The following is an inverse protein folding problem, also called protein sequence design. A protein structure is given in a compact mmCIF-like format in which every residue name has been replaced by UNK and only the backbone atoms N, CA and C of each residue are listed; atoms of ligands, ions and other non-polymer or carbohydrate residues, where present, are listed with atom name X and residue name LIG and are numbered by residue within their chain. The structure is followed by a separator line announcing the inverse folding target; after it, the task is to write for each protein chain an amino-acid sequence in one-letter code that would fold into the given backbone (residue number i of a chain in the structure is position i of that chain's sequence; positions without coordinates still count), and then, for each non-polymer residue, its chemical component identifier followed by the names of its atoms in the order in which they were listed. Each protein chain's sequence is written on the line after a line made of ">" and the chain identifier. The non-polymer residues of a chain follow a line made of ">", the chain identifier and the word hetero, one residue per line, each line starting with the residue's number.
data_IF_910195492570
#
_entry.id   IF_910195492570
#
_cell.length_a   1.000
_cell.length_b   1.000
_cell.length_c   1.000
_cell.angle_alpha   90.00
_cell.angle_beta   90.00
_cell.angle_gamma   90.00
#
_symmetry.space_group_name_H-M   'P 1'
#
loop_
_entity.id
_entity.type
_entity.pdbx_description
1 polymer ?
#
# COMPACT_ATOMS: atom_id res chain seq x y z
N UNK A 1 16.48 1.91 1.35
CA UNK A 1 15.27 2.80 1.08
C UNK A 1 14.49 1.58 1.60
N UNK A 2 13.66 1.67 2.88
CA UNK A 2 12.54 1.04 2.84
C UNK A 2 11.22 1.88 2.60
N UNK A 3 10.52 1.17 2.50
CA UNK A 3 8.80 1.42 2.11
C UNK A 3 8.18 0.72 3.57
N UNK A 4 7.66 1.18 4.15
CA UNK A 4 6.27 1.00 4.92
C UNK A 4 5.31 1.31 5.24
N UNK A 5 4.04 1.05 5.38
CA UNK A 5 2.66 1.11 5.75
C UNK A 5 2.67 1.42 7.54
N UNK A 6 1.48 1.99 7.20
CA UNK A 6 1.30 1.97 9.15
C UNK A 6 -0.32 1.15 9.31
N UNK A 7 -0.53 -0.06 8.29
CA UNK A 7 -1.61 -0.84 8.69
C UNK A 7 -2.00 -1.54 7.71
N UNK A 8 -2.18 -3.30 8.25
CA UNK A 8 -2.36 -3.95 6.60
C UNK A 8 -3.98 -4.46 6.83
N UNK A 9 -5.02 -4.01 7.76
CA UNK A 9 -6.15 -4.60 8.40
C UNK A 9 -7.26 -3.77 7.66
N UNK A 10 -8.00 -4.90 7.01
CA UNK A 10 -9.45 -3.76 6.36
C UNK A 10 -10.59 -4.65 6.61
N UNK A 11 -11.65 -3.59 7.03
CA UNK A 11 -13.05 -4.72 6.98
C UNK A 11 -13.50 -5.22 6.22
N UNK A 12 -14.05 -6.09 5.85
CA UNK A 12 -14.70 -7.10 4.86
C UNK A 12 -16.33 -5.58 4.26
N UNK A 13 -16.40 -5.48 5.52
CA UNK A 13 -17.12 -4.08 5.55
C UNK A 13 -16.94 -2.69 4.54
N UNK A 14 -15.52 -2.81 4.72
CA UNK A 14 -15.32 -0.95 4.00
C UNK A 14 -15.35 -0.98 2.83
N UNK A 15 -16.21 0.38 2.19
CA UNK A 15 -16.58 1.07 1.15
C UNK A 15 -15.76 0.78 0.33
N UNK A 16 -15.61 1.43 -0.90
CA UNK A 16 -14.79 1.78 -2.09
C UNK A 16 -14.20 2.82 -2.04
N UNK A 17 -12.68 3.07 -2.10
CA UNK A 17 -11.69 4.18 -1.83
C UNK A 17 -11.43 4.32 -0.07
N UNK A 18 -11.88 3.29 0.40
CA UNK A 18 -11.53 2.94 2.02
C UNK A 18 -10.25 3.38 1.77
N UNK A 19 -9.34 4.29 2.80
CA UNK A 19 -8.20 4.14 3.13
C UNK A 19 -7.30 2.63 4.06
N UNK A 20 -6.81 2.12 3.72
CA UNK A 20 -6.29 0.67 4.53
C UNK A 20 -4.64 1.10 5.37
N UNK A 21 -3.62 1.79 4.59
CA UNK A 21 -2.65 2.81 5.07
C UNK A 21 -2.18 4.03 4.67
N UNK A 22 -0.98 4.21 5.55
CA UNK A 22 -0.27 5.04 4.68
C UNK A 22 1.27 4.88 4.58
N UNK A 23 1.49 4.52 3.51
CA UNK A 23 3.08 4.20 2.92
C UNK A 23 4.43 5.48 2.97
N UNK A 24 5.44 4.87 3.80
CA UNK A 24 6.13 5.92 4.09
C UNK A 24 7.41 4.77 3.09
N UNK A 25 8.32 5.97 2.56
CA UNK A 25 9.95 5.74 2.58
C UNK A 25 10.53 6.40 3.03
N UNK A 26 11.47 5.46 3.47
CA UNK A 26 12.85 6.59 4.42
C UNK A 26 14.26 5.63 4.07
N UNK A 27 14.90 6.62 4.00
CA UNK A 27 16.57 6.01 3.46
C UNK A 27 17.08 5.21 5.14
N UNK A 28 18.65 5.35 4.01
CA UNK A 28 19.19 4.69 5.23
C UNK A 28 19.70 5.35 6.98
N UNK A 29 19.34 6.70 6.43
CA UNK A 29 19.63 7.10 7.51
C UNK A 29 18.53 7.40 8.68
N UNK A 30 16.75 7.02 8.37
CA UNK A 30 15.32 7.33 8.55
C UNK A 30 15.08 8.50 8.29
N UNK A 31 15.60 9.06 7.21
CA UNK A 31 14.78 9.78 6.90
C UNK A 31 13.70 9.53 5.86
N UNK A 32 12.22 10.69 6.15
CA UNK A 32 11.36 10.30 4.91
C UNK A 32 11.84 11.20 3.72
N UNK A 33 11.23 10.17 2.45
CA UNK A 33 11.66 10.72 1.40
C UNK A 33 10.66 10.70 0.83
N UNK A 34 9.94 12.25 0.15
CA UNK A 34 9.12 12.77 -0.94
C UNK A 34 8.78 11.34 -2.01
N UNK A 35 7.97 10.51 -2.40
CA UNK A 35 8.11 9.79 -3.43
C UNK A 35 6.70 9.34 -3.68
N UNK A 36 6.68 8.76 -5.12
CA UNK A 36 6.08 8.51 -5.87
C UNK A 36 5.60 6.77 -5.51
N UNK A 37 4.35 6.60 -4.90
CA UNK A 37 3.98 5.05 -4.72
C UNK A 37 3.54 4.38 -5.90
N UNK A 38 3.68 3.14 -6.27
CA UNK A 38 2.38 2.73 -7.53
C UNK A 38 2.58 0.89 -7.03
N UNK A 39 1.48 0.35 -7.54
CA UNK A 39 1.48 -1.14 -7.62
C UNK A 39 1.78 -1.56 -8.86
N UNK A 40 2.95 -3.16 -8.50
CA UNK A 40 3.42 -3.71 -9.46
C UNK A 40 2.90 -4.97 -9.77
N UNK A 41 1.59 -5.39 -8.39
CA UNK A 41 0.99 -6.45 -8.22
C UNK A 41 0.12 -6.22 -6.78
N UNK A 42 -1.16 -6.66 -8.06
CA UNK A 42 -2.35 -6.34 -7.31
C UNK A 42 -3.12 -7.66 -7.03
N UNK A 43 -3.12 -8.73 -6.37
CA UNK A 43 -3.23 -10.16 -6.78
C UNK A 43 -4.58 -10.56 -6.98
N UNK A 44 -5.56 -9.59 -6.45
CA UNK A 44 -7.22 -9.46 -6.46
C UNK A 44 -7.34 -8.42 -7.25
N UNK A 45 -6.78 -7.35 -7.94
CA UNK A 45 -7.47 -6.02 -8.39
C UNK A 45 -8.28 -5.56 -7.30
N UNK A 46 -7.93 -5.20 -6.12
CA UNK A 46 -9.35 -4.85 -5.25
C UNK A 46 -8.46 -3.41 -4.41
N UNK A 47 -7.06 -3.08 -5.30
CA UNK A 47 -6.67 -2.37 -4.12
C UNK A 47 -5.87 -1.16 -5.53
N UNK A 48 -5.87 0.07 -4.50
CA UNK A 48 -4.87 1.18 -5.91
C UNK A 48 -4.42 2.33 -4.90
N UNK A 49 -3.46 2.54 -5.24
CA UNK A 49 -2.78 3.98 -4.87
C UNK A 49 -3.32 5.56 -4.73
N UNK A 50 -3.60 5.71 -4.06
CA UNK A 50 -4.08 7.26 -3.91
C UNK A 50 -3.06 8.21 -3.37
N UNK A 51 -2.33 8.82 -4.10
CA UNK A 51 -1.33 9.90 -2.99
C UNK A 51 0.18 8.66 -2.46
N UNK A 52 0.07 8.98 -1.25
CA UNK A 52 1.10 7.96 -0.41
C UNK A 52 -0.11 7.21 0.66
N UNK A 53 -1.12 6.33 -0.06
CA UNK A 53 -2.40 5.92 0.55
C UNK A 53 -2.39 4.87 -0.21
N UNK A 54 -2.48 3.64 0.12
CA UNK A 54 -3.17 2.14 -0.19
C UNK A 54 -4.91 2.33 0.24
N UNK A 55 -5.30 2.10 -0.70
CA UNK A 55 -6.85 2.58 -0.72
C UNK A 55 -7.29 1.20 -1.23
N UNK A 56 -8.92 0.87 -1.36
CA UNK A 56 -9.56 -0.17 -2.54
C UNK A 56 -10.42 1.07 -3.10
N UNK A 57 -10.55 -0.42 -4.24
CA UNK A 57 -11.11 -0.23 -5.24
C UNK A 57 -12.83 -0.63 -5.47
N UNK A 58 -13.20 -1.65 -4.46
CA UNK A 58 -14.52 -2.07 -4.24
C UNK A 58 -14.58 -1.99 -3.03
N UNK A 59 -16.06 -2.36 -2.89
CA UNK A 59 -16.68 -2.71 -1.60
C UNK A 59 -16.92 -3.64 -1.06
N UNK A 60 -16.73 -4.29 0.21
CA UNK A 60 -17.05 -5.61 0.21
C UNK A 60 -16.42 -6.06 -0.16
N UNK A 61 -14.74 -6.32 0.24
CA UNK A 61 -13.64 -6.84 0.15
C UNK A 61 -14.44 -8.48 0.44
N UNK A 62 -14.05 -9.74 0.08
CA UNK A 62 -14.02 -10.97 0.27
C UNK A 62 -13.06 -11.11 1.85
N UNK A 63 -13.40 -11.98 2.67
CA UNK A 63 -13.19 -11.96 3.85
C UNK A 63 -11.20 -12.89 3.35
N UNK A 64 -10.25 -13.03 3.72
CA UNK A 64 -8.78 -12.84 3.34
C UNK A 64 -7.68 -12.18 3.10
N UNK A 65 -6.16 -12.89 2.42
CA UNK A 65 -5.02 -12.78 2.67
C UNK A 65 -4.90 -12.28 1.16
N UNK A 66 -4.68 -10.98 0.94
CA UNK A 66 -4.11 -10.46 -0.26
C UNK A 66 -2.98 -9.98 -0.50
N UNK A 67 -2.04 -10.22 -1.69
CA UNK A 67 -0.68 -9.38 -1.55
C UNK A 67 -0.41 -8.51 -2.88
N UNK A 68 -0.29 -7.74 -1.97
CA UNK A 68 0.27 -6.30 -3.05
C UNK A 68 1.99 -5.91 -3.46
N UNK A 69 2.50 -5.48 -4.42
CA UNK A 69 3.57 -5.27 -4.79
C UNK A 69 3.54 -3.90 -4.46
N UNK A 70 4.49 -3.16 -4.22
CA UNK A 70 4.27 -1.25 -3.83
C UNK A 70 5.78 -1.33 -4.09
N UNK A 71 5.81 -0.22 -4.76
CA UNK A 71 6.77 0.36 -5.55
C UNK A 71 7.40 1.92 -4.81
N UNK A 72 8.16 2.52 -5.05
CA UNK A 72 8.62 3.67 -4.83
C UNK A 72 9.32 4.30 -5.42
N UNK A 73 9.60 5.49 -6.49
CA UNK A 73 10.87 6.24 -6.94
C UNK A 73 10.66 7.78 -6.20
N UNK A 74 11.68 7.65 -5.37
CA UNK A 74 12.38 9.01 -4.61
C UNK A 74 12.44 10.26 -5.59
N UNK A 75 12.12 11.12 -5.21
CA UNK A 75 11.88 11.95 -6.29
C UNK A 75 12.80 13.10 -6.81
N UNK A 76 14.34 12.66 -5.90
CA UNK A 76 15.58 13.11 -6.30
C UNK A 76 16.63 12.62 -7.04
N UNK A 77 16.32 10.97 -6.68
CA UNK A 77 17.09 9.99 -6.44
C UNK A 77 16.56 8.97 -7.45
N UNK A 78 17.29 8.33 -8.46
CA UNK A 78 17.13 7.42 -9.65
C UNK A 78 16.60 5.92 -9.32
N UNK A 79 16.78 5.76 -7.39
CA UNK A 79 16.38 4.49 -7.62
C UNK A 79 15.44 4.21 -7.21
N UNK A 80 14.88 2.78 -7.38
CA UNK A 80 13.22 2.24 -6.97
C UNK A 80 13.22 1.50 -6.68
N UNK A 81 12.84 1.75 -4.92
CA UNK A 81 12.49 0.43 -3.88
C UNK A 81 11.15 -0.49 -4.13
N UNK A 82 10.76 -1.48 -3.89
CA UNK A 82 10.16 -2.40 -4.00
C UNK A 82 9.84 -3.31 -2.63
N UNK A 83 8.39 -3.30 -2.17
CA UNK A 83 8.21 -3.79 -1.14
C UNK A 83 7.02 -4.88 -1.60
N UNK A 84 6.60 -5.51 -0.76
CA UNK A 84 5.49 -6.39 -0.76
C UNK A 84 5.00 -6.78 0.73
N UNK A 85 3.62 -6.64 0.32
CA UNK A 85 2.65 -6.63 1.68
C UNK A 85 1.47 -7.15 1.83
N UNK A 86 1.06 -7.98 2.82
CA UNK A 86 -0.20 -8.88 2.88
C UNK A 86 -1.23 -7.91 3.42
N UNK A 87 -2.65 -7.79 2.65
CA UNK A 87 -3.61 -7.27 3.28
C UNK A 87 -4.22 -8.25 3.98
N UNK A 88 -4.74 -8.05 5.00
CA UNK A 88 -5.58 -9.11 6.13
C UNK A 88 -6.72 -8.21 6.16
N UNK A 89 -7.98 -8.87 5.45
CA UNK A 89 -9.54 -8.39 4.86
C UNK A 89 -10.09 -9.04 6.42
N UNK A 90 -10.76 -8.55 7.18
CA UNK A 90 -11.35 -9.58 8.33
C UNK A 90 -12.54 -9.37 8.16
N UNK A 91 -13.73 -9.50 9.00
CA UNK A 91 -15.08 -10.06 8.82
C UNK A 91 -15.64 -8.78 9.95
N UNK A 92 -15.01 -8.29 10.54
CA UNK A 92 -15.44 -6.99 11.02
C UNK A 92 -15.03 -5.32 10.87
#
# INVERSE_FOLDING_TARGET
>A
MTISIDNLTLSTKAASGATIGTLTQTDSGGTVRASNFALTENSAGFFSISGSKLVTIRAQIPVGNYCVDVYANAQYVALTTEATFTINVTAT
#
